data_IF_660126050220
#
_entry.id   IF_660126050220
#
_cell.length_a   1.000
_cell.length_b   1.000
_cell.length_c   1.000
_cell.angle_alpha   90.00
_cell.angle_beta   90.00
_cell.angle_gamma   90.00
#
_symmetry.space_group_name_H-M   'P 1'
#
loop_
_entity.id
_entity.type
_entity.pdbx_description
1 polymer ?
#
# COMPACT_ATOMS: atom_id res chain seq x y z
N UNK A 1 -5.99 25.24 -6.46
CA UNK A 1 -4.33 24.63 -5.86
C UNK A 1 -4.65 23.95 -4.73
N UNK A 2 -5.53 24.22 -3.58
CA UNK A 2 -5.14 23.32 -2.20
C UNK A 2 -5.92 22.04 -2.60
N UNK A 3 -6.75 21.70 -3.59
CA UNK A 3 -7.60 20.53 -3.71
C UNK A 3 -6.47 19.63 -4.35
N UNK A 4 -5.45 20.08 -4.81
CA UNK A 4 -4.62 19.37 -5.49
C UNK A 4 -3.57 18.55 -4.85
N UNK A 5 -3.14 19.79 -3.43
CA UNK A 5 -2.11 19.87 -2.29
C UNK A 5 -2.61 18.29 -1.66
N UNK A 6 -3.72 18.45 -1.33
CA UNK A 6 -4.41 17.44 -0.14
C UNK A 6 -4.35 16.07 -1.47
N UNK A 7 -4.95 15.96 -2.62
CA UNK A 7 -4.89 15.12 -3.05
C UNK A 7 -3.36 13.98 -3.13
N UNK A 8 -2.18 14.81 -3.61
CA UNK A 8 -0.71 14.63 -3.52
C UNK A 8 -0.51 14.22 -2.30
N UNK A 9 -1.02 14.99 -1.18
CA UNK A 9 -0.55 14.26 0.13
C UNK A 9 -1.14 12.98 0.54
N UNK A 10 -2.68 12.97 -0.08
CA UNK A 10 -3.28 11.50 0.31
C UNK A 10 -2.41 10.37 -0.79
N UNK A 11 -1.89 10.82 -1.39
CA UNK A 11 -1.35 9.77 -2.35
C UNK A 11 -0.67 9.69 -1.59
N UNK A 12 0.99 10.45 -1.06
CA UNK A 12 1.70 9.96 -0.61
C UNK A 12 1.84 9.23 0.73
N UNK A 13 1.03 9.55 1.12
CA UNK A 13 0.34 8.83 2.85
C UNK A 13 -0.05 7.51 2.71
N UNK A 14 -0.75 7.64 1.15
CA UNK A 14 -1.12 5.87 1.37
C UNK A 14 -0.19 5.38 0.76
N UNK A 15 0.82 5.62 -0.15
CA UNK A 15 1.98 5.21 -0.89
C UNK A 15 3.04 4.82 0.58
N UNK A 16 3.13 5.24 1.41
CA UNK A 16 4.16 5.14 2.26
C UNK A 16 3.96 4.46 3.29
N UNK A 17 2.53 4.78 4.37
CA UNK A 17 2.05 3.87 4.69
C UNK A 17 2.03 1.82 4.53
N UNK A 18 1.47 2.01 2.81
CA UNK A 18 1.13 0.83 2.47
C UNK A 18 2.49 -0.16 2.37
N UNK A 19 3.50 1.11 1.85
CA UNK A 19 5.11 0.00 1.48
C UNK A 19 5.75 -0.21 3.13
N UNK A 20 5.31 0.77 3.80
CA UNK A 20 5.85 0.46 5.27
C UNK A 20 5.45 -1.03 6.03
N UNK A 21 3.99 -1.22 5.24
CA UNK A 21 3.74 -2.35 6.18
C UNK A 21 3.76 -3.44 5.47
N UNK A 22 3.43 -3.41 4.11
CA UNK A 22 3.63 -4.39 3.31
C UNK A 22 5.18 -5.00 2.76
N UNK A 23 6.17 -3.92 3.02
CA UNK A 23 7.34 -4.60 2.89
C UNK A 23 8.17 -4.87 4.14
N UNK A 24 7.88 -4.40 5.43
CA UNK A 24 7.95 -4.92 6.72
C UNK A 24 7.47 -6.64 6.62
N UNK A 25 6.34 -6.77 6.25
CA UNK A 25 5.93 -8.04 6.50
C UNK A 25 6.61 -9.06 5.08
N UNK A 26 6.99 -8.57 3.84
CA UNK A 26 7.52 -9.32 3.19
C UNK A 26 9.04 -9.50 3.43
N UNK A 27 9.75 -9.10 4.60
CA UNK A 27 10.63 -9.10 5.11
C UNK A 27 11.15 -9.97 5.81
N UNK A 28 9.23 -10.38 6.50
CA UNK A 28 9.40 -11.20 7.43
C UNK A 28 9.18 -12.89 6.75
N UNK A 29 8.46 -13.06 5.66
CA UNK A 29 7.99 -13.82 5.21
C UNK A 29 9.01 -14.69 3.71
N UNK A 30 9.46 -13.29 3.08
CA UNK A 30 10.26 -13.61 1.82
C UNK A 30 11.47 -13.65 1.80
N UNK A 31 12.40 -13.58 2.46
CA UNK A 31 13.86 -13.87 3.23
C UNK A 31 13.69 -15.22 3.15
N UNK A 32 13.01 -15.54 4.52
CA UNK A 32 12.82 -16.86 4.96
C UNK A 32 13.74 -17.16 5.94
N UNK A 33 13.78 -18.36 6.55
CA UNK A 33 14.55 -18.65 7.81
C UNK A 33 15.99 -19.31 7.30
N UNK A 34 16.77 -19.02 8.23
CA UNK A 34 18.33 -19.64 8.45
C UNK A 34 19.53 -18.72 8.34
N UNK A 35 20.63 -19.44 7.33
CA UNK A 35 22.03 -18.36 8.01
C UNK A 35 21.92 -17.24 6.83
N UNK A 36 21.50 -17.26 5.30
CA UNK A 36 21.28 -16.28 4.43
C UNK A 36 20.38 -15.57 5.29
N UNK A 37 19.26 -15.55 5.73
CA UNK A 37 18.48 -14.44 6.27
C UNK A 37 18.97 -13.10 7.00
N UNK A 38 20.01 -13.65 7.67
CA UNK A 38 20.91 -12.64 8.45
C UNK A 38 22.17 -11.98 8.08
N UNK A 39 22.30 -12.42 6.32
CA UNK A 39 22.89 -11.77 5.63
C UNK A 39 22.11 -10.83 4.58
N UNK A 40 21.30 -11.40 4.18
CA UNK A 40 20.32 -10.25 3.48
C UNK A 40 19.55 -8.90 4.29
N UNK A 41 19.25 -9.82 5.59
CA UNK A 41 18.75 -8.64 6.27
C UNK A 41 19.12 -7.20 6.86
N UNK A 42 21.05 -8.04 7.02
CA UNK A 42 21.23 -7.02 7.66
C UNK A 42 22.11 -5.96 6.63
N UNK A 43 21.50 -5.87 5.06
CA UNK A 43 22.07 -5.31 4.09
C UNK A 43 21.22 -3.83 4.21
N UNK A 44 22.33 -2.80 4.18
CA UNK A 44 20.87 -1.08 4.60
C UNK A 44 19.95 -0.67 3.93
N UNK A 45 19.43 -1.23 2.19
CA UNK A 45 18.79 -1.02 1.72
C UNK A 45 17.42 -1.22 2.29
N UNK A 46 17.16 -2.61 3.12
CA UNK A 46 15.99 -2.94 3.67
C UNK A 46 15.34 -2.00 4.91
N UNK A 47 16.20 -1.25 5.69
CA UNK A 47 16.23 -0.15 6.66
C UNK A 47 16.02 1.25 5.87
N UNK A 48 16.79 1.45 4.78
CA UNK A 48 16.64 2.96 4.25
C UNK A 48 15.33 2.97 3.47
N UNK A 49 14.76 1.82 3.16
CA UNK A 49 13.13 1.95 2.30
C UNK A 49 12.47 2.06 3.27
N UNK A 50 12.41 1.35 4.27
CA UNK A 50 11.28 1.29 5.68
C UNK A 50 11.69 3.05 5.83
N UNK A 51 12.59 3.30 6.11
CA UNK A 51 12.60 4.63 6.71
C UNK A 51 12.09 6.21 5.36
N UNK A 52 12.50 5.64 5.01
CA UNK A 52 11.94 6.68 3.21
C UNK A 52 10.17 6.90 3.51
N UNK A 53 10.16 5.52 3.48
CA UNK A 53 8.06 5.40 3.31
C UNK A 53 7.79 5.67 4.32
N UNK A 54 8.07 5.48 5.94
CA UNK A 54 7.73 6.30 7.10
C UNK A 54 7.82 8.21 6.99
N UNK A 55 9.41 8.53 6.57
CA UNK A 55 9.40 9.96 6.56
C UNK A 55 8.40 10.26 5.55
N UNK A 56 8.00 9.66 4.49
CA UNK A 56 7.22 10.11 3.38
C UNK A 56 5.97 10.28 4.01
N UNK A 57 5.45 9.29 4.48
CA UNK A 57 3.98 8.83 4.74
C UNK A 57 3.81 10.16 6.15
N UNK A 58 4.87 10.19 6.89
CA UNK A 58 4.87 11.47 8.43
C UNK A 58 4.54 12.34 7.69
N UNK A 59 5.36 12.97 6.87
CA UNK A 59 5.34 14.23 6.12
C UNK A 59 3.60 14.66 5.54
N UNK A 60 3.47 13.62 4.19
CA UNK A 60 2.37 13.75 3.94
C UNK A 60 1.37 13.59 4.72
N UNK A 61 1.19 13.12 6.15
CA UNK A 61 0.25 12.98 6.97
C UNK A 61 -0.34 14.61 7.78
N UNK A 62 0.97 14.64 7.70
CA UNK A 62 1.35 16.43 8.23
C UNK A 62 0.59 17.19 7.49
N UNK A 63 0.96 17.60 6.25
CA UNK A 63 0.88 18.26 5.17
C UNK A 63 -0.87 18.03 4.99
N UNK A 64 -1.55 16.38 5.18
CA UNK A 64 -2.93 16.28 4.86
C UNK A 64 -3.62 16.61 5.97
N UNK A 65 -3.27 17.03 7.11
CA UNK A 65 -3.96 17.03 8.56
C UNK A 65 -3.73 18.96 8.38
N UNK A 66 -2.85 19.39 7.79
CA UNK A 66 -2.66 21.25 7.60
C UNK A 66 -3.86 21.40 6.47
N UNK A 67 -3.82 20.90 5.43
CA UNK A 67 -4.41 21.37 4.17
C UNK A 67 -5.90 20.81 4.27
N UNK A 68 -6.40 19.70 5.13
CA UNK A 68 -7.81 19.79 5.85
C UNK A 68 -8.17 20.91 6.73
N UNK A 69 -7.42 21.60 7.57
CA UNK A 69 -7.70 22.77 8.11
C UNK A 69 -7.89 23.98 8.03
N UNK A 70 -6.73 24.03 6.75
CA UNK A 70 -6.98 24.95 5.76
C UNK A 70 -8.19 25.09 4.97
N UNK A 71 -8.58 24.10 4.36
CA UNK A 71 -9.76 23.55 3.85
C UNK A 71 -11.16 24.20 4.92
N UNK A 72 -11.00 23.50 5.66
CA UNK A 72 -12.30 23.81 7.10
C UNK A 72 -12.71 25.23 7.19
N UNK A 73 -11.36 25.66 7.73
CA UNK A 73 -11.26 27.23 8.07
C UNK A 73 -11.34 28.14 7.27
N UNK A 74 -11.62 28.13 5.76
CA UNK A 74 -11.69 28.32 4.55
C UNK A 74 -10.56 29.72 4.13
N UNK A 75 -9.27 29.64 5.31
CA UNK A 75 -8.18 30.73 4.85
C UNK A 75 -7.17 29.55 5.58
N UNK A 76 -6.18 29.41 4.32
CA UNK A 76 -4.02 28.96 4.10
C UNK A 76 -3.62 29.15 5.50
N UNK A 77 -3.56 30.18 6.21
CA UNK A 77 -2.86 30.41 6.74
C UNK A 77 -3.17 29.64 8.49
N UNK A 78 -4.74 29.33 8.10
CA UNK A 78 -4.87 28.50 9.61
C UNK A 78 -4.68 27.34 9.17
N UNK A 79 -3.57 26.37 8.38
CA UNK A 79 -2.92 25.40 7.92
C UNK A 79 -1.89 25.49 9.27
N UNK A 80 -1.47 26.52 9.97
CA UNK A 80 -0.38 26.33 10.85
C UNK A 80 -0.19 27.03 12.36
N UNK A 81 -1.46 27.85 12.34
CA UNK A 81 -1.93 27.96 13.50
C UNK A 81 -2.27 26.51 14.57
N UNK A 82 -1.47 27.43 15.77
CA UNK A 82 -1.23 26.05 17.03
C UNK A 82 -3.39 25.76 17.18
N UNK A 83 -3.86 26.96 17.43
CA UNK A 83 -5.05 26.84 17.82
C UNK A 83 -5.82 26.27 17.04
N UNK A 84 -5.88 26.35 15.41
CA UNK A 84 -6.95 25.97 14.52
C UNK A 84 -6.38 24.52 14.36
N UNK A 85 -5.21 24.12 14.37
CA UNK A 85 -4.92 22.68 14.15
C UNK A 85 -5.30 21.55 15.55
N UNK A 86 -4.92 22.33 17.05
CA UNK A 86 -5.44 21.88 17.92
C UNK A 86 -6.82 21.40 18.23
N UNK A 87 -7.78 22.25 17.92
CA UNK A 87 -9.55 22.56 17.78
C UNK A 87 -9.76 21.25 16.89
N UNK A 88 -9.28 21.31 15.42
CA UNK A 88 -9.94 20.13 14.68
C UNK A 88 -9.03 18.92 15.19
N UNK A 89 -8.17 18.74 16.06
CA UNK A 89 -7.64 17.22 16.39
C UNK A 89 -8.51 16.87 17.92
N UNK A 90 -8.94 17.81 18.40
CA UNK A 90 -9.89 17.68 19.62
C UNK A 90 -11.03 17.64 19.43
N UNK A 91 -11.42 18.14 18.28
CA UNK A 91 -13.20 18.55 17.62
C UNK A 91 -13.67 17.58 16.86
N UNK A 92 -12.80 17.13 16.08
CA UNK A 92 -13.29 16.09 14.73
C UNK A 92 -12.51 14.81 14.55
N UNK A 93 -13.31 13.97 14.95
CA UNK A 93 -12.84 11.73 14.10
C UNK A 93 -11.56 11.86 13.67
N UNK A 94 -12.10 12.52 12.47
CA UNK A 94 -10.66 12.72 11.33
C UNK A 94 -9.41 12.92 11.85
N UNK A 95 -9.24 14.80 12.54
CA UNK A 95 -8.52 15.26 13.42
C UNK A 95 -7.61 14.01 14.46
N UNK A 96 -8.71 13.64 15.27
CA UNK A 96 -7.81 12.44 15.59
C UNK A 96 -7.20 11.35 15.57
N UNK A 97 -7.87 10.71 14.32
CA UNK A 97 -7.00 9.54 13.50
C UNK A 97 -6.06 10.32 12.48
N UNK A 98 -5.57 11.71 12.44
CA UNK A 98 -4.76 12.04 11.76
C UNK A 98 -3.78 12.35 12.91
N UNK A 99 -3.84 12.72 13.37
CA UNK A 99 -2.68 12.99 15.02
C UNK A 99 -2.68 11.39 16.00
N UNK A 100 -3.12 10.56 15.58
CA UNK A 100 -2.55 9.12 16.01
C UNK A 100 -1.71 8.76 14.60
N UNK A 101 -2.04 8.59 13.41
CA UNK A 101 -1.64 7.91 12.62
C UNK A 101 -0.07 8.89 12.75
N UNK A 102 -0.17 10.44 12.77
CA UNK A 102 1.43 10.70 13.42
C UNK A 102 1.96 10.55 13.86
N UNK A 103 1.32 10.26 15.59
CA UNK A 103 2.18 9.73 16.84
C UNK A 103 3.10 8.12 16.07
N UNK A 104 2.14 7.33 15.92
CA UNK A 104 2.54 6.04 15.20
C UNK A 104 3.82 6.00 14.43
N UNK A 105 3.61 6.87 13.66
CA UNK A 105 4.59 6.69 12.19
C UNK A 105 5.88 7.97 12.84
N UNK A 106 5.85 8.89 13.59
CA UNK A 106 6.89 8.93 14.64
C UNK A 106 7.44 8.32 15.41
N UNK A 107 6.19 7.04 15.95
CA UNK A 107 7.36 5.86 16.89
C UNK A 107 8.21 4.63 15.72
N UNK A 108 7.07 4.64 15.23
CA UNK A 108 8.47 3.73 13.81
C UNK A 108 9.46 4.50 13.39
N UNK A 109 9.43 6.11 13.18
CA UNK A 109 10.47 6.93 12.63
C UNK A 109 11.59 6.56 13.54
N UNK A 110 11.52 6.51 14.89
CA UNK A 110 12.52 6.67 16.22
C UNK A 110 13.03 5.43 16.13
N UNK A 111 12.25 3.77 16.09
CA UNK A 111 12.64 2.70 15.84
C UNK A 111 13.22 2.39 15.27
N UNK A 112 13.22 2.70 13.88
CA UNK A 112 14.01 2.55 12.66
C UNK A 112 15.64 3.61 12.99
N UNK A 113 15.22 4.90 13.84
CA UNK A 113 16.90 5.36 13.69
C UNK A 113 17.43 4.57 14.71
N UNK A 114 16.89 3.57 15.88
CA UNK A 114 18.18 2.56 16.82
C UNK A 114 18.86 2.08 15.78
N UNK A 115 18.51 1.67 14.30
CA UNK A 115 19.46 0.94 13.46
C UNK A 115 19.50 -0.74 14.09
N UNK A 116 18.29 -1.24 15.26
CA UNK A 116 18.43 -2.71 15.02
C UNK A 116 17.68 -3.67 14.16
N UNK A 117 18.11 -4.23 13.44
CA UNK A 117 18.21 -5.25 12.31
C UNK A 117 17.75 -6.45 12.78
N UNK A 118 16.28 -6.78 13.27
CA UNK A 118 16.03 -7.98 13.98
C UNK A 118 14.27 -8.56 13.06
N UNK A 119 13.82 -9.65 13.17
CA UNK A 119 12.31 -10.14 13.14
C UNK A 119 11.65 -9.47 13.85
N UNK A 120 11.66 -9.09 15.45
CA UNK A 120 11.18 -8.62 16.21
C UNK A 120 10.82 -7.44 15.41
N UNK A 121 12.10 -6.43 15.28
CA UNK A 121 11.63 -5.04 14.18
C UNK A 121 10.74 -4.91 13.56
N UNK A 122 10.78 -6.23 12.50
CA UNK A 122 9.81 -5.73 10.86
C UNK A 122 9.18 -6.44 11.74
N UNK A 123 8.09 -7.34 12.72
CA UNK A 123 7.33 -7.45 13.04
C UNK A 123 6.67 -6.14 13.44
N UNK A 124 7.18 -5.69 14.45
CA UNK A 124 6.61 -4.04 15.04
C UNK A 124 6.21 -3.06 13.89
N UNK A 125 6.93 -2.66 12.94
CA UNK A 125 7.01 -1.76 11.76
C UNK A 125 5.86 -2.54 10.89
N UNK A 126 5.51 -3.71 10.52
CA UNK A 126 4.38 -4.59 9.90
C UNK A 126 3.63 -3.73 11.09
N UNK A 127 3.56 -3.97 12.39
CA UNK A 127 1.90 -3.68 13.39
C UNK A 127 1.48 -2.39 12.94
N UNK A 128 2.90 -1.51 13.30
CA UNK A 128 2.39 -0.26 13.22
C UNK A 128 2.03 0.44 11.70
N UNK A 129 2.57 0.07 10.83
CA UNK A 129 2.15 0.39 9.64
C UNK A 129 0.45 -0.23 8.91
N UNK A 130 0.43 -1.47 9.36
CA UNK A 130 -1.19 -2.19 9.42
C UNK A 130 -1.65 -1.50 10.19
N UNK A 131 -1.56 -0.59 11.35
CA UNK A 131 -2.71 -0.11 12.05
C UNK A 131 -2.89 1.27 11.11
N UNK A 132 -1.46 2.10 10.98
CA UNK A 132 -1.90 3.33 10.05
C UNK A 132 -2.51 2.86 8.75
N UNK A 133 -2.40 1.49 8.01
CA UNK A 133 -3.47 1.51 6.68
C UNK A 133 -4.66 1.26 7.06
N UNK A 134 -4.89 0.41 8.34
CA UNK A 134 -6.41 0.58 8.82
C UNK A 134 -6.86 1.54 8.85
N UNK A 135 -6.62 2.29 9.92
CA UNK A 135 -7.08 3.51 10.31
C UNK A 135 -7.74 4.66 9.06
N UNK A 136 -7.06 4.18 7.85
CA UNK A 136 -7.70 4.64 6.68
C UNK A 136 -9.39 4.58 6.36
N UNK A 137 -9.55 3.37 6.72
CA UNK A 137 -10.98 2.82 6.74
C UNK A 137 -11.73 4.23 7.55
N UNK A 138 -11.47 4.46 8.51
CA UNK A 138 -12.35 5.78 8.94
C UNK A 138 -12.28 7.27 8.63
N UNK A 139 -11.61 7.47 7.19
CA UNK A 139 -10.83 8.73 6.57
C UNK A 139 -11.60 8.41 5.30
N UNK A 140 -12.34 7.42 5.01
CA UNK A 140 -13.18 6.85 3.80
C UNK A 140 -14.32 6.97 3.82
N UNK A 141 -14.98 6.78 2.71
CA UNK A 141 -16.78 6.53 2.76
C UNK A 141 -17.38 5.06 3.63
N UNK A 142 -16.25 4.55 3.96
CA UNK A 142 -16.93 3.69 5.01
C UNK A 142 -17.62 3.77 6.42
N UNK A 143 -16.78 5.43 6.71
CA UNK A 143 -17.62 5.88 7.82
C UNK A 143 -18.99 6.17 7.67
N UNK A 144 -19.55 6.40 6.85
CA UNK A 144 -20.52 6.45 6.30
C UNK A 144 -22.01 6.41 6.84
N UNK A 145 -22.35 5.15 6.91
CA UNK A 145 -22.70 3.98 7.41
C UNK A 145 -22.73 3.56 8.81
N UNK A 146 -24.36 3.57 9.40
CA UNK A 146 -23.95 3.45 10.68
C UNK A 146 -24.63 2.41 11.30
N UNK A 147 -24.17 1.19 12.41
CA UNK A 147 -25.18 0.26 13.05
C UNK A 147 -24.28 -1.23 12.16
N UNK A 148 -25.09 -2.19 12.43
CA UNK A 148 -24.67 -3.74 11.93
C UNK A 148 -24.14 -2.97 10.55
N UNK A 149 -24.51 -3.12 9.60
CA UNK A 149 -24.09 -2.27 8.05
C UNK A 149 -22.47 -1.72 7.74
N UNK A 150 -22.93 -0.63 8.49
CA UNK A 150 -21.31 -0.08 8.64
C UNK A 150 -20.24 -0.75 9.73
N UNK A 151 -21.22 -1.26 10.35
CA UNK A 151 -19.39 -2.20 10.99
C UNK A 151 -19.35 -2.76 9.73
N UNK A 152 -20.05 -3.75 8.81
CA UNK A 152 -19.69 -4.71 7.87
C UNK A 152 -18.54 -4.33 6.93
N UNK A 153 -19.24 -2.87 6.48
CA UNK A 153 -18.49 -2.14 5.35
C UNK A 153 -17.07 -1.56 5.89
N UNK A 154 -16.87 -1.16 7.11
CA UNK A 154 -15.37 -0.99 7.65
C UNK A 154 -14.73 -2.03 7.51
N UNK A 155 -14.94 -2.78 8.21
CA UNK A 155 -14.60 -4.38 8.26
C UNK A 155 -13.58 -4.71 7.29
N UNK A 156 -14.61 -4.67 5.65
CA UNK A 156 -14.35 -5.22 4.28
C UNK A 156 -13.53 -4.52 4.15
N UNK A 157 -13.59 -2.76 4.53
CA UNK A 157 -12.44 -1.81 3.62
C UNK A 157 -11.27 -2.16 4.81
N UNK A 158 -11.43 -1.85 5.85
CA UNK A 158 -9.96 -2.91 6.43
C UNK A 158 -9.28 -3.80 5.70
N UNK A 159 -9.98 -5.08 5.71
CA UNK A 159 -9.20 -6.20 5.37
C UNK A 159 -8.67 -5.39 3.82
N UNK A 160 -9.28 -5.41 2.79
CA UNK A 160 -9.26 -4.60 1.77
C UNK A 160 -7.85 -4.13 1.63
N UNK A 161 -8.05 -2.51 2.59
CA UNK A 161 -6.66 -2.43 2.62
C UNK A 161 -5.44 -2.69 3.04
N UNK A 162 -5.91 -3.68 4.03
CA UNK A 162 -4.16 -4.40 4.08
C UNK A 162 -4.16 -5.71 3.34
N UNK A 163 -4.84 -6.31 2.49
CA UNK A 163 -4.88 -7.27 1.55
C UNK A 163 -3.96 -6.42 0.63
N UNK A 164 -4.21 -5.22 -0.19
CA UNK A 164 -3.73 -4.10 -0.74
C UNK A 164 -2.51 -3.94 -0.25
N UNK A 165 -2.15 -3.61 1.00
CA UNK A 165 -0.74 -3.21 1.35
C UNK A 165 0.03 -4.64 1.29
N UNK A 166 -0.43 -5.62 1.53
CA UNK A 166 0.23 -6.83 1.40
C UNK A 166 0.96 -6.94 -0.25
N UNK A 167 0.67 -6.69 -1.26
CA UNK A 167 0.30 -6.81 -2.26
C UNK A 167 1.60 -5.41 -2.61
N UNK A 168 1.02 -4.43 -2.65
CA UNK A 168 1.95 -3.44 -3.42
C UNK A 168 2.82 -2.70 -2.62
N UNK A 169 2.78 -3.12 -1.07
CA UNK A 169 3.72 -2.89 -0.54
C UNK A 169 4.82 -4.15 -0.44
N UNK A 170 4.99 -5.18 -1.07
CA UNK A 170 5.97 -6.24 -1.58
C UNK A 170 6.53 -5.87 -3.18
N UNK A 171 5.74 -5.45 -3.50
CA UNK A 171 6.77 -5.16 -5.52
C UNK A 171 7.56 -4.28 -5.10
N UNK A 172 7.71 -3.11 -4.32
CA UNK A 172 9.32 -2.55 -3.97
C UNK A 172 10.02 -3.13 -3.60
N UNK A 173 10.23 -3.83 -2.62
CA UNK A 173 11.46 -4.94 -2.58
C UNK A 173 11.36 -5.89 -3.44
N UNK A 174 10.73 -6.32 -3.59
CA UNK A 174 11.05 -7.25 -5.07
C UNK A 174 11.61 -6.76 -6.08
N UNK A 175 10.92 -5.52 -6.86
CA UNK A 175 11.60 -4.80 -7.88
C UNK A 175 12.85 -4.37 -7.60
N UNK A 176 13.64 -4.28 -6.27
CA UNK A 176 15.01 -3.54 -5.61
C UNK A 176 15.66 -5.05 -5.88
N UNK A 177 15.02 -5.83 -5.40
CA UNK A 177 16.00 -7.46 -4.76
C UNK A 177 16.07 -7.76 -6.46
N UNK A 178 15.42 -7.57 -7.69
CA UNK A 178 15.97 -8.29 -8.87
C UNK A 178 16.65 -7.49 -9.75
N UNK A 179 16.49 -5.83 -9.27
CA UNK A 179 17.42 -4.94 -9.87
C UNK A 179 18.87 -5.19 -9.43
N UNK A 180 19.17 -5.51 -8.08
CA UNK A 180 20.61 -5.91 -7.15
C UNK A 180 21.19 -7.56 -8.03
N UNK A 181 19.87 -8.65 -8.51
CA UNK A 181 20.13 -9.74 -8.56
C UNK A 181 20.82 -9.52 -10.22
N UNK A 182 20.47 -8.49 -10.80
CA UNK A 182 21.17 -8.51 -12.20
C UNK A 182 22.29 -7.44 -12.25
N UNK A 183 22.33 -6.66 -11.10
CA UNK A 183 23.32 -6.21 -11.10
C UNK A 183 25.09 -7.13 -10.35
N UNK A 184 24.28 -7.78 -9.80
CA UNK A 184 25.93 -8.86 -9.04
C UNK A 184 25.82 -9.71 -9.69
N UNK A 185 25.34 -10.26 -11.01
CA UNK A 185 25.40 -11.61 -11.63
C UNK A 185 25.47 -12.68 -10.87
N UNK A 186 25.25 -12.55 -9.61
CA UNK A 186 25.55 -13.82 -8.93
C UNK A 186 24.45 -14.81 -8.71
N UNK A 187 25.19 -16.06 -8.53
CA UNK A 187 23.81 -17.40 -8.60
C UNK A 187 23.04 -17.10 -7.35
N UNK A 188 24.14 -16.76 -6.11
CA UNK A 188 23.42 -16.39 -4.75
C UNK A 188 22.13 -16.02 -4.69
N UNK A 189 22.62 -14.20 -5.38
CA UNK A 189 21.19 -13.62 -5.61
C UNK A 189 19.80 -14.05 -6.38
N UNK A 190 20.72 -14.42 -7.61
CA UNK A 190 19.24 -15.15 -8.53
C UNK A 190 18.07 -16.22 -7.69
N UNK A 191 19.33 -17.33 -6.85
CA UNK A 191 18.01 -17.76 -5.89
C UNK A 191 17.80 -17.42 -4.89
N UNK A 192 18.26 -16.06 -4.03
CA UNK A 192 17.31 -15.29 -3.16
C UNK A 192 16.24 -15.17 -3.92
N UNK A 193 16.55 -14.10 -5.11
CA UNK A 193 15.22 -13.58 -5.59
C UNK A 193 14.21 -14.14 -6.16
N UNK A 194 14.71 -15.87 -6.55
CA UNK A 194 13.68 -16.91 -6.84
C UNK A 194 12.95 -16.68 -5.89
N UNK A 195 13.47 -17.58 -4.76
CA UNK A 195 12.52 -17.82 -3.56
C UNK A 195 11.77 -16.96 -2.91
N UNK A 196 12.43 -15.55 -3.10
CA UNK A 196 11.07 -14.79 -2.73
C UNK A 196 9.78 -14.01 -3.43
N UNK A 197 10.30 -14.72 -4.74
CA UNK A 197 9.26 -14.25 -5.64
C UNK A 197 7.86 -15.43 -5.35
N UNK A 198 8.50 -17.14 -5.36
CA UNK A 198 7.52 -17.94 -5.18
C UNK A 198 7.04 -18.14 -4.03
N UNK A 199 7.47 -17.54 -2.89
CA UNK A 199 6.79 -17.20 -1.39
C UNK A 199 6.08 -16.21 -1.53
N UNK A 200 5.88 -14.80 -2.34
CA UNK A 200 5.02 -13.85 -2.79
C UNK A 200 3.86 -14.38 -3.34
N UNK A 201 4.45 -15.50 -4.59
CA UNK A 201 3.09 -16.00 -5.27
C UNK A 201 2.35 -16.65 -4.81
N UNK A 202 2.96 -17.77 -3.18
CA UNK A 202 2.16 -18.39 -2.60
C UNK A 202 1.28 -16.91 -1.75
N UNK A 203 1.55 -16.28 -1.40
CA UNK A 203 0.84 -15.66 -0.61
C UNK A 203 -0.32 -14.40 -1.55
N UNK A 204 0.03 -14.46 -2.72
CA UNK A 204 -0.61 -13.37 -3.91
C UNK A 204 -2.13 -14.51 -3.97
N UNK A 205 -2.30 -15.11 -4.22
CA UNK A 205 -3.33 -16.27 -4.50
C UNK A 205 -4.14 -15.89 -3.77
N UNK A 206 -4.30 -15.49 -2.18
CA UNK A 206 -4.68 -15.91 -0.50
C UNK A 206 -4.81 -13.86 -0.67
N UNK A 207 -4.38 -13.42 -1.44
CA UNK A 207 -4.18 -11.55 -1.32
C UNK A 207 -5.33 -11.37 -2.31
N UNK A 208 -5.18 -11.75 -3.94
CA UNK A 208 -6.35 -11.58 -4.86
C UNK A 208 -7.44 -11.97 -4.18
N UNK A 209 -7.80 -13.20 -3.77
CA UNK A 209 -9.01 -13.55 -3.37
C UNK A 209 -9.53 -12.67 -2.49
N UNK A 210 -9.08 -12.25 -1.64
CA UNK A 210 -9.34 -11.32 -0.37
C UNK A 210 -9.97 -9.79 -1.14
N UNK A 211 -8.85 -9.21 -1.96
CA UNK A 211 -8.89 -7.87 -2.87
C UNK A 211 -10.24 -8.27 -3.34
N UNK A 212 -10.61 -9.43 -4.31
CA UNK A 212 -12.19 -9.45 -4.81
C UNK A 212 -13.39 -9.70 -4.06
N UNK A 213 -13.29 -10.61 -3.05
CA UNK A 213 -14.35 -10.49 -2.25
C UNK A 213 -14.79 -9.48 -1.38
N UNK A 214 -13.66 -8.84 -0.36
CA UNK A 214 -13.96 -7.00 -0.38
C UNK A 214 -13.88 -5.91 -1.06
N UNK A 215 -13.87 -6.22 -2.31
CA UNK A 215 -13.77 -5.30 -3.37
C UNK A 215 -15.57 -4.97 -3.91
N UNK A 216 -16.11 -6.64 -4.10
CA UNK A 216 -17.63 -6.70 -4.03
C UNK A 216 -18.31 -6.30 -2.64
N UNK A 217 -17.84 -6.45 -1.73
CA UNK A 217 -18.89 -6.03 -0.61
C UNK A 217 -18.54 -4.55 -0.52
N UNK A 218 -17.48 -4.15 -0.86
CA UNK A 218 -17.36 -2.18 -0.81
C UNK A 218 -18.33 -1.61 -1.95
N UNK A 219 -18.22 -2.28 -3.03
CA UNK A 219 -18.95 -1.86 -4.21
C UNK A 219 -19.97 -2.23 -3.73
N UNK A 220 -20.94 -2.87 -3.26
CA UNK A 220 -22.16 -3.37 -2.66
C UNK A 220 -22.82 -2.07 -1.99
N UNK A 221 -21.58 -1.42 -0.90
CA UNK A 221 -22.48 -0.38 0.05
C UNK A 221 -21.95 1.19 -0.40
N UNK A 222 -21.18 1.28 -1.64
CA UNK A 222 -20.28 2.63 -2.45
C UNK A 222 -21.43 2.92 -3.11
N UNK A 223 -21.97 1.93 -4.47
CA UNK A 223 -22.64 1.69 -5.22
C UNK A 223 -24.29 1.38 -5.43
N UNK A 224 -24.32 0.09 -4.88
CA UNK A 224 -25.75 -0.36 -4.29
C UNK A 224 -26.37 -1.20 -5.52
N UNK A 225 -26.95 -1.88 -5.18
CA UNK A 225 -27.32 -2.82 -6.84
C UNK A 225 -28.70 -2.16 -7.84
N UNK A 226 -29.07 -1.46 -6.80
CA UNK A 226 -30.07 -0.46 -7.72
C UNK A 226 -29.72 0.46 -8.93
N UNK A 227 -28.01 1.18 -8.54
CA UNK A 227 -27.32 2.51 -9.34
C UNK A 227 -26.81 1.56 -10.11
N UNK A 228 -26.19 0.44 -10.33
CA UNK A 228 -25.07 0.11 -10.96
C UNK A 228 -25.00 0.57 -12.71
N UNK A 229 -25.89 1.67 -12.70
CA UNK A 229 -26.08 2.67 -14.14
C UNK A 229 -24.87 3.56 -14.16
N UNK A 230 -24.78 3.95 -12.64
CA UNK A 230 -24.14 5.41 -12.25
C UNK A 230 -23.04 4.58 -12.58
N UNK A 231 -22.27 3.80 -12.34
CA UNK A 231 -20.77 3.63 -12.35
C UNK A 231 -20.20 3.83 -13.44
N UNK A 232 -21.02 4.40 -14.88
CA UNK A 232 -20.92 5.11 -15.84
C UNK A 232 -21.18 6.30 -16.04
N UNK A 233 -22.09 6.94 -15.09
CA UNK A 233 -22.41 8.83 -15.81
C UNK A 233 -22.09 8.90 -14.49
N UNK A 234 -21.82 8.86 -13.49
CA UNK A 234 -20.69 9.45 -12.02
C UNK A 234 -19.36 9.38 -12.35
N UNK A 235 -18.99 10.99 -12.04
CA UNK A 235 -17.28 11.18 -11.39
C UNK A 235 -16.72 10.17 -10.69
N UNK A 236 -17.28 9.49 -9.64
CA UNK A 236 -16.99 8.34 -8.78
C UNK A 236 -17.09 6.79 -9.32
N UNK A 237 -18.27 6.79 -9.98
CA UNK A 237 -18.02 5.28 -10.64
C UNK A 237 -17.27 5.25 -12.17
N UNK A 238 -17.00 6.67 -13.18
CA UNK A 238 -15.63 6.16 -14.16
C UNK A 238 -14.42 6.02 -12.88
N UNK A 239 -14.08 6.87 -12.01
CA UNK A 239 -12.87 6.80 -11.57
C UNK A 239 -12.98 5.01 -11.22
N UNK A 240 -13.48 4.77 -10.56
CA UNK A 240 -13.68 2.70 -10.26
C UNK A 240 -13.99 2.31 -11.22
N UNK A 241 -14.40 2.50 -12.24
CA UNK A 241 -13.93 1.24 -13.56
C UNK A 241 -12.64 1.31 -13.74
N UNK A 242 -12.03 3.09 -13.67
CA UNK A 242 -10.12 2.93 -14.17
C UNK A 242 -9.81 1.78 -13.02
N UNK A 243 -9.98 2.11 -11.64
CA UNK A 243 -9.29 0.76 -10.91
C UNK A 243 -9.26 -0.07 -11.25
N UNK A 244 -10.60 -0.87 -11.93
CA UNK A 244 -10.79 -2.65 -11.72
C UNK A 244 -10.31 -2.32 -12.76
N UNK A 245 -9.92 -1.58 -13.83
CA UNK A 245 -9.09 -2.17 -15.27
C UNK A 245 -7.74 -2.18 -14.54
N UNK A 246 -7.15 -0.85 -13.98
CA UNK A 246 -5.66 -1.43 -13.84
C UNK A 246 -5.80 -2.63 -12.41
N UNK A 247 -6.75 -2.78 -11.43
CA UNK A 247 -6.18 -4.19 -10.40
C UNK A 247 -6.44 -5.22 -11.74
N UNK A 248 -7.82 -5.39 -12.89
CA UNK A 248 -7.35 -6.65 -13.85
C UNK A 248 -6.03 -6.61 -14.56
N UNK A 249 -5.71 -5.44 -15.21
CA UNK A 249 -4.32 -5.37 -15.45
C UNK A 249 -2.99 -6.09 -14.96
N UNK A 250 -3.05 -5.88 -13.18
CA UNK A 250 -2.21 -5.91 -12.25
C UNK A 250 -2.25 -7.73 -12.46
N UNK A 251 -3.75 -8.28 -11.95
CA UNK A 251 -3.72 -9.96 -11.72
C UNK A 251 -2.87 -10.41 -13.22
N UNK A 252 -3.51 -9.62 -14.36
CA UNK A 252 -2.96 -10.83 -15.62
C UNK A 252 -0.93 -10.54 -15.62
N UNK A 253 -0.85 -9.45 -14.65
CA UNK A 253 1.11 -9.50 -14.63
C UNK A 253 1.35 -10.52 -13.79
N UNK A 254 0.45 -10.96 -12.45
CA UNK A 254 0.41 -11.51 -11.25
C UNK A 254 0.47 -13.08 -12.09
N UNK A 255 -0.37 -13.58 -12.93
CA UNK A 255 -0.44 -14.44 -13.34
C UNK A 255 0.53 -14.93 -14.00
N UNK A 256 1.50 -13.85 -15.20
CA UNK A 256 2.29 -13.81 -16.18
C UNK A 256 3.18 -14.22 -15.19
N UNK A 257 3.74 -13.70 -14.08
CA UNK A 257 4.92 -13.97 -12.81
C UNK A 257 5.07 -15.31 -12.52
N UNK A 258 3.58 -15.18 -12.19
CA UNK A 258 3.50 -16.70 -11.33
C UNK A 258 3.63 -18.50 -11.76
N UNK A 259 3.03 -17.88 -13.69
CA UNK A 259 2.90 -19.29 -14.07
C UNK A 259 3.82 -19.26 -15.36
N UNK A 260 4.54 -18.61 -15.50
CA UNK A 260 5.70 -18.41 -16.74
C UNK A 260 6.85 -17.48 -16.01
N UNK A 261 7.03 -16.30 -15.45
CA UNK A 261 8.44 -15.97 -15.63
C UNK A 261 8.98 -16.63 -14.39
N UNK A 262 8.22 -16.62 -13.25
CA UNK A 262 8.95 -17.46 -11.88
C UNK A 262 9.40 -18.93 -11.73
N UNK A 263 8.76 -19.84 -13.06
CA UNK A 263 9.21 -20.88 -13.31
C UNK A 263 10.38 -21.00 -14.55
N UNK A 264 10.58 -19.89 -15.16
CA UNK A 264 11.75 -19.72 -16.13
C UNK A 264 13.03 -19.72 -15.47
N UNK A 265 13.02 -18.60 -14.22
CA UNK A 265 13.87 -18.32 -13.68
C UNK A 265 14.38 -19.61 -12.79
N UNK A 266 13.48 -20.15 -12.20
CA UNK A 266 13.69 -21.55 -11.52
C UNK A 266 14.79 -22.43 -12.22
N UNK A 267 13.85 -22.54 -13.14
CA UNK A 267 14.62 -23.79 -14.41
C UNK A 267 15.62 -23.25 -14.98
N UNK A 268 16.31 -21.98 -15.07
CA UNK A 268 17.61 -21.41 -15.08
C UNK A 268 18.45 -21.52 -14.06
N UNK A 269 17.84 -21.30 -12.92
CA UNK A 269 19.13 -21.30 -11.32
C UNK A 269 19.21 -23.24 -11.45
N UNK A 270 18.37 -23.72 -11.80
CA UNK A 270 18.95 -25.40 -11.54
C UNK A 270 19.27 -25.67 -12.22
N UNK A 271 19.59 -25.56 -13.47
CA UNK A 271 20.17 -25.85 -15.14
C UNK A 271 21.30 -25.33 -15.09
N UNK A 272 21.80 -24.50 -14.04
CA UNK A 272 22.85 -24.01 -13.84
C UNK A 272 22.60 -23.02 -15.58
N UNK A 273 22.21 -22.61 -15.99
CA UNK A 273 22.10 -21.81 -16.78
C UNK A 273 21.95 -20.31 -17.15
N UNK A 274 21.77 -19.27 -18.27
CA UNK A 274 22.38 -17.81 -17.97
C UNK A 274 20.80 -17.53 -16.95
N UNK A 275 20.75 -16.74 -15.99
CA UNK A 275 19.60 -16.08 -15.10
C UNK A 275 19.69 -14.82 -15.63
N UNK A 276 19.99 -14.40 -16.55
CA UNK A 276 20.07 -12.96 -16.87
C UNK A 276 18.96 -12.56 -17.81
N UNK A 277 18.29 -13.46 -18.58
CA UNK A 277 17.19 -13.10 -19.34
C UNK A 277 15.89 -12.83 -18.46
N UNK A 278 15.79 -14.31 -17.41
CA UNK A 278 14.70 -14.30 -16.80
C UNK A 278 14.44 -13.24 -15.56
N UNK A 279 16.07 -12.64 -15.10
CA UNK A 279 15.59 -11.89 -14.42
C UNK A 279 14.79 -10.31 -14.78
N UNK A 280 15.69 -10.26 -16.34
CA UNK A 280 15.42 -9.18 -16.73
C UNK A 280 14.02 -9.01 -17.12
N UNK A 281 13.22 -10.10 -17.25
CA UNK A 281 11.83 -10.27 -18.06
C UNK A 281 11.01 -9.66 -16.73
N UNK A 282 11.51 -10.89 -15.57
CA UNK A 282 10.73 -10.54 -14.36
C UNK A 282 10.63 -8.89 -13.74
N UNK A 283 12.04 -8.63 -14.18
CA UNK A 283 12.07 -6.67 -13.12
C UNK A 283 11.07 -6.29 -13.89
N UNK A 284 10.81 -6.17 -15.38
CA UNK A 284 10.10 -5.51 -16.40
C UNK A 284 8.66 -5.64 -15.99
N UNK A 285 8.08 -7.17 -15.38
CA UNK A 285 6.83 -7.03 -15.47
C UNK A 285 6.74 -6.39 -14.14
N UNK A 286 7.42 -6.76 -12.69
CA UNK A 286 7.51 -5.90 -11.45
C UNK A 286 7.46 -4.74 -11.70
N UNK A 287 8.10 -3.78 -12.56
CA UNK A 287 8.20 -2.62 -12.90
C UNK A 287 6.91 -2.06 -13.01
N UNK A 288 6.45 -2.96 -14.02
CA UNK A 288 5.33 -2.54 -15.01
C UNK A 288 4.29 -2.63 -14.11
N UNK A 289 4.12 -3.65 -12.96
CA UNK A 289 2.82 -4.08 -11.93
C UNK A 289 3.45 -2.99 -11.05
N UNK A 290 4.24 -2.57 -10.35
CA UNK A 290 4.02 -1.32 -9.39
C UNK A 290 3.66 0.12 -10.35
N UNK A 291 3.86 0.37 -11.23
CA UNK A 291 3.47 1.55 -11.93
C UNK A 291 2.07 1.85 -11.65
N UNK A 292 1.20 0.27 -12.24
CA UNK A 292 0.15 -0.16 -12.00
C UNK A 292 -0.59 0.43 -10.94
N UNK A 293 -0.06 0.01 -9.53
CA UNK A 293 0.08 0.14 -8.62
C UNK A 293 -0.07 1.80 -7.53
N UNK A 294 0.59 2.25 -8.44
CA UNK A 294 0.68 3.46 -8.11
C UNK A 294 -0.20 4.18 -8.69
N UNK A 295 -0.59 3.90 -10.00
CA UNK A 295 -1.43 4.38 -10.77
C UNK A 295 -3.39 3.94 -9.93
N UNK A 296 -2.98 2.81 -9.04
CA UNK A 296 -4.41 2.35 -8.57
C UNK A 296 -4.67 3.31 -6.54
N UNK A 297 -3.27 3.51 -6.62
CA UNK A 297 -3.52 4.26 -5.19
C UNK A 297 -4.06 5.42 -5.54
N UNK A 298 -3.43 6.29 -6.49
CA UNK A 298 -3.58 8.01 -7.17
C UNK A 298 -5.40 8.06 -7.57
N UNK A 299 -5.88 6.38 -8.23
CA UNK A 299 -7.16 6.44 -8.48
C UNK A 299 -7.93 6.55 -6.88
N UNK A 300 -7.37 5.66 -6.00
CA UNK A 300 -7.83 5.76 -4.58
C UNK A 300 -7.97 6.90 -3.80
N UNK A 301 -7.07 8.00 -4.14
CA UNK A 301 -6.80 9.15 -3.53
C UNK A 301 -7.98 10.04 -4.36
N UNK A 302 -8.00 10.10 -5.40
CA UNK A 302 -9.14 10.88 -5.99
C UNK A 302 -10.31 10.12 -5.73
N UNK A 303 -11.01 8.84 -5.72
CA UNK A 303 -12.20 8.33 -5.17
C UNK A 303 -12.52 8.85 -3.42
N UNK A 304 -11.70 9.02 -2.55
CA UNK A 304 -11.73 9.80 -1.57
C UNK A 304 -12.23 11.37 -1.85
N UNK A 305 -12.19 12.15 -2.66
CA UNK A 305 -12.95 13.32 -2.84
C UNK A 305 -13.87 13.29 -3.22
N UNK A 306 -14.55 12.57 -3.89
CA UNK A 306 -15.51 12.08 -4.73
C UNK A 306 -16.88 11.50 -4.36
N UNK A 307 -18.12 11.97 -3.73
CA UNK A 307 -19.13 11.48 -3.55
C UNK A 307 -19.72 10.70 -3.90
N UNK A 308 -20.06 9.03 -3.32
CA UNK A 308 -20.21 7.82 -3.41
C UNK A 308 -21.57 8.13 -4.00
N UNK A 309 -22.50 7.56 -4.90
CA UNK A 309 -23.14 7.61 -5.78
C UNK A 309 -24.48 6.98 -4.24
N UNK A 310 -24.67 6.59 -3.78
CA UNK A 310 -25.43 5.86 -2.43
C UNK A 310 -25.67 6.92 -1.70
N UNK A 311 -24.24 8.46 -1.76
CA UNK A 311 -24.83 9.04 -1.02
C UNK A 311 -25.47 10.70 -1.34
N UNK A 312 -26.05 10.22 -2.58
CA UNK A 312 -26.94 11.12 -2.68
C UNK A 312 -28.56 11.06 -2.61
N UNK A 313 -28.67 10.36 -1.94
CA UNK A 313 -30.13 9.96 -0.75
C UNK A 313 -29.86 10.63 0.58
#
# INVERSE_FOLDING_TARGET
MLDWAILGARLLQYAGALILFGSSLFFLYGFGEGPHYAADVRRPWPHSLLLIAVVVSLAASLAWLMGETASLTGETRNAIYWTSLSSIVTDTGFGRLGAMRVGVLSCAAILLLARQVSRGQWTLQATMGAFVVASFAWSGHGSMDSGRAGLLHRGSDVVHLLAAGVWIGALVPLSLQLLRSIASRTRADAAVAERSLERFSGVGATVVATLILTGIVNSWFLIGPARWREIFTTPYGRALVVKLILFALMMILAATNRYRLVPALSASVTASSPTLPALKALRQSVCVETALAILVIGVVALLGTLAPPVSND
#
